data_IF_047507581434
#
_entry.id   IF_047507581434
#
_cell.length_a   1.000
_cell.length_b   1.000
_cell.length_c   1.000
_cell.angle_alpha   90.00
_cell.angle_beta   90.00
_cell.angle_gamma   90.00
#
_symmetry.space_group_name_H-M   'P 1'
#
loop_
_entity.id
_entity.type
_entity.pdbx_description
1 polymer ?
#
# COMPACT_ATOMS: atom_id res chain seq x y z
N UNK A 1 -11.62 9.26 -11.63
CA UNK A 1 -11.63 8.52 -11.74
C UNK A 1 -10.71 7.92 -10.63
N UNK A 2 -10.12 6.96 -9.56
CA UNK A 2 -8.98 6.41 -9.10
C UNK A 2 -8.45 5.16 -9.65
N UNK A 3 -7.51 5.54 -9.58
CA UNK A 3 -6.15 4.35 -9.73
C UNK A 3 -5.78 3.82 -8.95
N UNK A 4 -5.16 2.26 -8.76
CA UNK A 4 -4.29 1.34 -8.37
C UNK A 4 -3.38 1.24 -8.54
N UNK A 5 -1.95 1.34 -8.45
CA UNK A 5 -1.34 0.93 -8.84
C UNK A 5 -0.45 -0.55 -8.38
N UNK A 6 -0.57 -1.93 -8.69
CA UNK A 6 -0.38 -2.99 -8.04
C UNK A 6 0.92 -3.58 -8.32
N UNK A 7 1.71 -4.27 -7.34
CA UNK A 7 3.33 -4.76 -7.86
C UNK A 7 4.38 -3.32 -6.87
N UNK A 8 3.98 -2.42 -5.74
CA UNK A 8 4.97 -1.31 -5.61
C UNK A 8 5.78 -2.18 -4.84
N UNK A 9 7.23 -2.46 -5.33
CA UNK A 9 8.15 -2.87 -4.40
C UNK A 9 9.53 -2.05 -3.80
N UNK A 10 9.80 -1.14 -4.48
CA UNK A 10 10.80 0.05 -4.47
C UNK A 10 10.50 1.51 -4.09
N UNK A 11 11.32 1.98 -3.50
CA UNK A 11 10.91 3.51 -2.97
C UNK A 11 10.88 4.01 -4.22
N UNK A 12 12.09 4.13 -5.02
CA UNK A 12 11.38 4.68 -6.56
C UNK A 12 10.59 4.68 -7.09
N UNK A 13 9.56 3.27 -7.30
CA UNK A 13 8.68 2.99 -7.63
C UNK A 13 7.39 3.86 -7.28
N UNK A 14 7.37 3.93 -5.92
CA UNK A 14 6.64 4.66 -4.95
C UNK A 14 6.45 6.26 -5.23
N UNK A 15 7.67 6.95 -5.38
CA UNK A 15 7.90 8.20 -5.62
C UNK A 15 7.71 8.59 -7.46
N UNK A 16 8.07 7.70 -8.21
CA UNK A 16 7.48 7.88 -9.40
C UNK A 16 5.82 8.14 -9.61
N UNK A 17 5.47 6.92 -9.23
CA UNK A 17 3.50 6.97 -8.90
C UNK A 17 3.06 8.22 -7.86
N UNK A 18 4.05 8.65 -6.93
CA UNK A 18 3.42 10.24 -6.34
C UNK A 18 3.61 11.62 -7.07
N UNK A 19 4.31 11.19 -8.29
CA UNK A 19 4.91 12.37 -9.15
C UNK A 19 3.62 12.43 -10.17
N UNK A 20 3.04 10.92 -10.32
CA UNK A 20 2.12 10.81 -11.75
C UNK A 20 0.73 10.59 -10.55
N UNK A 21 0.20 11.18 -9.56
CA UNK A 21 -1.01 11.32 -8.85
C UNK A 21 -1.62 10.30 -9.03
N UNK A 22 -1.10 9.09 -8.82
CA UNK A 22 -1.48 7.49 -8.74
C UNK A 22 -2.55 7.73 -7.25
N UNK A 23 -3.46 7.38 -6.80
CA UNK A 23 -4.60 7.34 -5.89
C UNK A 23 -3.84 6.64 -4.72
N UNK A 24 -3.88 5.00 -5.21
CA UNK A 24 -3.84 4.15 -4.11
C UNK A 24 -2.74 3.35 -4.82
N UNK A 25 -1.92 2.73 -3.44
CA UNK A 25 -0.67 1.42 -4.17
C UNK A 25 -1.32 0.34 -3.62
N UNK A 26 -0.81 -0.80 -4.04
CA UNK A 26 -0.82 -2.24 -3.34
C UNK A 26 0.95 -3.16 -3.86
N UNK A 27 1.71 -3.08 -2.63
CA UNK A 27 3.37 -4.04 -3.20
C UNK A 27 3.28 -4.40 -2.06
N UNK A 28 4.52 -5.70 -2.08
CA UNK A 28 5.89 -5.52 -0.67
C UNK A 28 6.34 -4.72 -0.07
N UNK A 29 6.71 -3.48 -1.04
CA UNK A 29 7.07 -2.14 -0.56
C UNK A 29 6.23 -1.97 0.88
N UNK A 30 4.89 -2.00 0.73
CA UNK A 30 4.32 -1.59 1.92
C UNK A 30 3.76 -2.89 2.89
N UNK A 31 3.31 -3.91 2.30
CA UNK A 31 2.62 -5.30 2.77
C UNK A 31 3.01 -6.61 1.84
N UNK A 32 3.38 -7.54 2.25
CA UNK A 32 3.14 -8.83 2.09
C UNK A 32 1.52 -9.39 2.14
N UNK A 33 1.21 -9.80 1.16
CA UNK A 33 -0.16 -10.81 1.41
C UNK A 33 0.14 -12.03 2.74
N UNK A 34 -1.28 -11.82 3.62
CA UNK A 34 -0.90 -12.44 4.80
C UNK A 34 -2.08 -12.60 5.09
N UNK A 35 -2.24 -13.98 6.19
CA UNK A 35 -3.35 -14.77 6.78
C UNK A 35 -4.19 -13.82 7.98
N UNK A 36 -5.11 -13.81 7.52
CA UNK A 36 -6.41 -12.92 8.53
C UNK A 36 -5.83 -12.65 10.08
N UNK A 37 -5.50 -13.70 10.80
CA UNK A 37 -4.63 -13.26 12.40
C UNK A 37 -3.30 -12.28 12.08
N UNK A 38 -2.50 -12.33 11.22
CA UNK A 38 -1.78 -11.39 10.56
C UNK A 38 -2.22 -10.29 10.45
N UNK A 39 -2.97 -9.83 9.67
CA UNK A 39 -3.72 -8.99 9.12
C UNK A 39 -4.33 -8.12 10.17
N UNK A 40 -4.90 -8.90 11.43
CA UNK A 40 -5.65 -7.81 12.77
C UNK A 40 -4.40 -7.32 13.45
N UNK A 41 -3.02 -8.07 13.71
CA UNK A 41 -2.05 -7.45 13.76
C UNK A 41 -1.68 -6.50 13.53
N UNK A 42 -1.47 -6.41 12.46
CA UNK A 42 -1.24 -5.58 11.23
C UNK A 42 -1.98 -4.12 11.35
N UNK A 43 -3.07 -4.17 11.15
CA UNK A 43 -4.21 -3.18 11.10
C UNK A 43 -4.24 -2.66 12.90
N UNK A 44 -4.31 -3.70 13.94
CA UNK A 44 -3.93 -2.84 15.32
C UNK A 44 -2.92 -2.26 15.71
N UNK A 45 -1.61 -2.64 15.28
CA UNK A 45 -0.43 -1.77 15.26
C UNK A 45 -0.41 -0.42 14.07
N UNK A 46 -0.52 -0.70 13.24
CA UNK A 46 -1.10 0.31 11.81
C UNK A 46 -1.88 1.63 11.80
N UNK A 47 -3.20 1.38 12.99
CA UNK A 47 -4.10 2.79 12.91
C UNK A 47 -4.88 2.61 11.93
N UNK A 48 -6.40 1.96 11.88
CA UNK A 48 -7.15 2.06 10.52
C UNK A 48 -6.88 2.99 9.49
N UNK A 49 -6.39 2.40 8.07
CA UNK A 49 -5.93 3.01 7.22
C UNK A 49 -5.11 1.59 6.32
N UNK A 50 -5.87 0.85 5.95
CA UNK A 50 -5.47 -0.10 5.41
C UNK A 50 -5.54 0.01 3.80
N UNK A 51 -6.14 0.78 3.12
CA UNK A 51 -5.88 1.67 2.37
C UNK A 51 -5.31 3.11 1.99
N UNK A 52 -4.17 3.42 1.73
CA UNK A 52 -2.96 4.20 1.67
C UNK A 52 -3.40 5.13 0.31
N UNK A 53 -3.71 6.12 0.62
CA UNK A 53 -3.54 7.02 -0.30
C UNK A 53 -2.31 7.91 -0.42
N UNK A 54 -1.76 8.53 -1.86
CA UNK A 54 -0.16 8.45 -2.20
C UNK A 54 -0.26 9.78 -1.55
#
# INVERSE_FOLDING_TARGET
>A
ISVVAEGVETESQLEFLRQHHCDEIQGYFYARPMPWADLLEFLNERGQSACLQL
#
